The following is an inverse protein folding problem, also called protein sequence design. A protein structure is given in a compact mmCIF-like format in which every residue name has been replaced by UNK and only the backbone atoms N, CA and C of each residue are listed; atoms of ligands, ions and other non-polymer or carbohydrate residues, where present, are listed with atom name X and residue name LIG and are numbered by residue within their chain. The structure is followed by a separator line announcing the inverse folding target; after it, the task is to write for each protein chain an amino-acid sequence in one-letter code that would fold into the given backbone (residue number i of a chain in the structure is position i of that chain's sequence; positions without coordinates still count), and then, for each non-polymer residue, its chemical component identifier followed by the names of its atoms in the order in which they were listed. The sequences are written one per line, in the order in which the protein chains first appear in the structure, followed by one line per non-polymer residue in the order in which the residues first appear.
data_IF_488949697140
#
_entry.id   IF_488949697140
#
_cell.length_a   1.000
_cell.length_b   1.000
_cell.length_c   1.000
_cell.angle_alpha   90.00
_cell.angle_beta   90.00
_cell.angle_gamma   90.00
#
_symmetry.space_group_name_H-M   'P 1'
#
loop_
_entity.id
_entity.type
_entity.pdbx_description
1 polymer ?
#
# COMPACT_ATOMS: atom_id res chain seq x y z
N UNK A 1 -53.93 45.60 37.56
CA UNK A 1 -53.84 44.56 36.66
C UNK A 1 -52.31 44.14 36.35
N UNK A 2 -51.56 43.52 36.94
CA UNK A 2 -50.48 43.17 36.34
C UNK A 2 -49.89 42.00 35.72
N UNK A 3 -49.82 42.38 34.58
CA UNK A 3 -49.44 40.99 33.64
C UNK A 3 -48.34 40.77 33.99
N UNK A 4 -48.38 39.13 34.41
CA UNK A 4 -46.66 38.28 35.04
C UNK A 4 -45.95 37.82 33.70
N UNK A 5 -44.85 38.63 33.17
CA UNK A 5 -44.14 38.11 31.83
C UNK A 5 -43.64 36.74 32.16
N UNK A 6 -44.27 35.66 31.65
CA UNK A 6 -43.17 34.40 31.67
C UNK A 6 -42.41 34.23 30.45
N UNK A 7 -41.20 34.59 31.06
CA UNK A 7 -40.00 34.20 30.42
C UNK A 7 -40.02 32.58 30.21
N UNK A 8 -39.92 32.22 29.06
CA UNK A 8 -40.04 30.99 28.44
C UNK A 8 -38.60 30.39 29.01
N UNK A 9 -38.08 29.46 29.77
CA UNK A 9 -36.73 29.56 29.98
C UNK A 9 -35.93 28.26 29.11
N UNK A 10 -35.65 28.80 28.28
CA UNK A 10 -34.92 27.46 27.08
C UNK A 10 -34.22 26.46 27.98
N UNK A 11 -34.47 25.06 28.23
CA UNK A 11 -34.27 24.07 28.88
C UNK A 11 -33.18 23.98 27.90
N UNK A 12 -31.35 23.97 28.31
CA UNK A 12 -30.14 23.27 28.04
C UNK A 12 -30.16 22.06 27.90
N UNK A 13 -30.55 22.06 26.72
CA UNK A 13 -29.78 20.03 26.89
C UNK A 13 -28.41 19.89 26.83
N UNK A 14 -27.96 19.06 28.02
CA UNK A 14 -27.14 19.03 28.15
C UNK A 14 -26.23 17.53 27.50
N UNK A 15 -25.50 17.13 27.22
CA UNK A 15 -24.41 15.91 27.07
C UNK A 15 -25.45 14.56 27.99
N UNK A 16 -25.49 13.97 28.16
CA UNK A 16 -26.20 13.23 28.29
C UNK A 16 -24.76 12.05 28.58
N UNK A 17 -24.36 11.13 29.74
CA UNK A 17 -23.33 10.28 30.19
C UNK A 17 -23.92 9.02 29.34
N UNK A 18 -25.31 8.46 29.17
CA UNK A 18 -25.33 7.92 28.54
C UNK A 18 -25.20 7.68 26.86
N UNK A 19 -25.02 8.96 25.87
CA UNK A 19 -25.23 9.26 24.87
C UNK A 19 -23.37 9.21 24.82
N UNK A 20 -22.69 9.47 25.62
CA UNK A 20 -20.88 9.20 25.57
C UNK A 20 -20.98 7.67 25.54
N UNK A 21 -21.58 6.65 26.75
CA UNK A 21 -21.04 5.46 26.54
C UNK A 21 -21.71 4.62 25.44
N UNK A 22 -22.81 4.75 25.04
CA UNK A 22 -23.36 4.08 23.74
C UNK A 22 -22.04 4.44 22.40
N UNK A 23 -22.10 5.95 22.46
CA UNK A 23 -20.94 6.33 21.08
C UNK A 23 -19.45 5.21 21.43
N UNK A 24 -19.38 4.98 22.70
CA UNK A 24 -17.83 4.73 22.68
C UNK A 24 -18.27 2.76 22.55
N UNK A 25 -19.14 2.65 23.33
CA UNK A 25 -19.63 0.88 22.42
C UNK A 25 -19.94 1.37 21.12
N UNK A 26 -20.50 1.77 20.65
CA UNK A 26 -20.85 1.98 18.86
C UNK A 26 -19.27 1.88 18.11
N UNK A 27 -18.14 2.75 18.81
CA UNK A 27 -17.17 3.10 17.81
C UNK A 27 -15.98 1.84 18.60
N UNK A 28 -15.84 1.12 19.37
CA UNK A 28 -15.08 0.02 19.60
C UNK A 28 -15.40 -1.23 19.36
N UNK A 29 -16.72 -1.51 18.85
CA UNK A 29 -17.14 -2.40 17.72
C UNK A 29 -16.99 -2.14 16.51
N UNK A 30 -16.96 -1.23 15.90
CA UNK A 30 -16.52 -0.62 14.13
C UNK A 30 -15.39 -0.88 14.07
N UNK A 31 -14.21 -0.25 15.01
CA UNK A 31 -12.92 -0.27 14.96
C UNK A 31 -12.32 -1.62 14.89
N UNK A 32 -12.74 -2.38 15.72
CA UNK A 32 -12.45 -4.00 16.41
C UNK A 32 -12.90 -5.12 14.60
N UNK A 33 -14.04 -4.39 13.89
CA UNK A 33 -14.23 -5.32 12.86
C UNK A 33 -13.65 -4.42 11.74
N UNK A 34 -13.17 -3.47 11.24
CA UNK A 34 -12.57 -2.58 10.45
C UNK A 34 -10.65 -3.05 9.98
N UNK A 35 -10.41 -3.16 10.71
CA UNK A 35 -9.10 -3.95 10.71
C UNK A 35 -9.05 -5.59 10.08
N UNK A 36 -9.92 -6.19 9.75
CA UNK A 36 -9.80 -7.26 8.79
C UNK A 36 -9.55 -7.41 7.55
N UNK A 37 -10.18 -6.56 7.32
CA UNK A 37 -10.51 -6.02 5.73
C UNK A 37 -9.41 -5.35 5.09
N UNK A 38 -8.27 -4.84 6.01
CA UNK A 38 -6.97 -4.17 5.19
C UNK A 38 -5.87 -5.32 4.59
N UNK A 39 -5.53 -6.25 5.32
CA UNK A 39 -4.37 -7.34 4.92
C UNK A 39 -4.51 -7.48 3.71
N UNK A 40 -6.11 -8.07 3.59
CA UNK A 40 -6.26 -9.22 2.37
C UNK A 40 -6.32 -7.91 1.06
N UNK A 41 -6.84 -7.14 1.23
CA UNK A 41 -6.74 -6.09 0.05
C UNK A 41 -5.14 -5.31 0.03
N UNK A 42 -4.37 -5.65 1.21
CA UNK A 42 -2.47 -4.90 0.81
C UNK A 42 -2.17 -6.32 0.25
N UNK A 43 -2.49 -7.68 -0.07
CA UNK A 43 -1.62 -8.59 0.05
C UNK A 43 -1.98 -8.89 -1.88
N UNK A 44 -3.47 -8.26 -1.95
CA UNK A 44 -3.70 -8.33 -3.59
C UNK A 44 -2.79 -7.03 -4.57
N UNK A 45 -2.96 -5.94 -2.91
CA UNK A 45 -2.08 -4.94 -4.31
C UNK A 45 -0.72 -5.08 -4.09
N UNK A 46 -0.35 -5.56 -3.17
CA UNK A 46 1.27 -6.38 -3.16
C UNK A 46 1.31 -7.15 -4.53
N UNK A 47 0.87 -7.80 -5.19
CA UNK A 47 0.94 -9.38 -5.55
C UNK A 47 0.82 -8.81 -7.24
N UNK A 48 -0.35 -7.61 -6.93
CA UNK A 48 -0.54 -7.02 -8.24
C UNK A 48 1.01 -5.70 -8.60
N UNK A 49 1.31 -5.18 -8.08
CA UNK A 49 2.65 -4.22 -8.09
C UNK A 49 3.81 -5.00 -8.43
N UNK A 50 3.78 -6.35 -7.41
CA UNK A 50 4.63 -7.02 -8.00
C UNK A 50 4.84 -7.32 -9.01
N UNK A 51 3.97 -8.14 -10.10
CA UNK A 51 3.43 -8.34 -11.30
C UNK A 51 4.13 -7.57 -12.67
N UNK A 52 3.77 -6.04 -12.37
CA UNK A 52 3.54 -5.15 -12.71
C UNK A 52 5.22 -4.23 -13.03
N UNK A 53 6.18 -4.67 -11.63
CA UNK A 53 7.07 -4.34 -11.40
C UNK A 53 8.08 -4.96 -11.91
N UNK A 54 8.15 -6.44 -11.88
CA UNK A 54 8.82 -7.38 -12.54
C UNK A 54 8.69 -7.37 -14.25
N UNK A 55 7.44 -6.99 -14.63
CA UNK A 55 7.36 -6.54 -16.03
C UNK A 55 8.02 -5.94 -16.78
N UNK A 56 7.92 -4.36 -16.02
CA UNK A 56 8.67 -3.43 -16.63
C UNK A 56 9.95 -3.46 -16.76
N UNK A 57 10.72 -4.32 -15.08
CA UNK A 57 12.15 -4.10 -15.08
C UNK A 57 12.33 -5.20 -16.64
N UNK A 58 11.25 -6.06 -16.51
CA UNK A 58 11.53 -7.22 -17.69
C UNK A 58 11.95 -6.49 -19.09
N UNK A 59 10.97 -5.52 -19.44
CA UNK A 59 11.24 -4.87 -20.85
C UNK A 59 12.20 -3.84 -20.28
N UNK A 60 13.19 -3.76 -19.75
CA UNK A 60 14.02 -2.73 -19.32
C UNK A 60 15.10 -3.52 -19.82
N UNK A 61 15.42 -4.47 -19.20
CA UNK A 61 16.42 -5.64 -19.13
C UNK A 61 16.32 -5.74 -20.72
N UNK A 62 15.26 -6.17 -21.49
CA UNK A 62 15.43 -6.38 -23.30
C UNK A 62 16.11 -5.81 -23.93
N UNK A 63 15.26 -3.94 -23.53
CA UNK A 63 15.96 -2.84 -24.20
C UNK A 63 17.62 -2.64 -23.97
N UNK A 64 17.65 -2.73 -22.43
CA UNK A 64 19.17 -3.20 -22.56
C UNK A 64 20.50 -4.06 -23.18
N UNK A 65 19.62 -5.37 -23.59
CA UNK A 65 19.90 -6.44 -24.35
C UNK A 65 20.21 -5.73 -25.97
N UNK A 66 18.81 -5.59 -26.16
CA UNK A 66 19.30 -5.57 -27.92
C UNK A 66 19.85 -4.14 -28.10
N UNK A 67 20.30 -3.36 -27.21
CA UNK A 67 21.46 -1.87 -27.35
C UNK A 67 22.84 -2.35 -27.39
N UNK A 68 23.03 -3.33 -26.01
CA UNK A 68 24.43 -3.70 -25.78
C UNK A 68 24.63 -5.35 -26.15
N UNK A 69 23.59 -5.98 -26.90
CA UNK A 69 23.78 -7.32 -27.02
C UNK A 69 24.42 -8.39 -25.83
N UNK A 70 23.82 -7.75 -25.02
CA UNK A 70 24.35 -8.58 -23.52
C UNK A 70 23.57 -8.47 -22.35
N UNK A 71 23.20 -9.43 -21.55
CA UNK A 71 22.36 -9.06 -20.59
C UNK A 71 22.66 -8.63 -18.87
N UNK A 72 21.75 -7.86 -18.26
CA UNK A 72 22.58 -7.06 -17.78
C UNK A 72 23.08 -7.84 -16.08
N UNK A 73 23.69 -7.61 -15.12
CA UNK A 73 24.02 -8.44 -14.31
C UNK A 73 23.14 -9.29 -13.45
N UNK A 74 23.12 -9.95 -12.21
CA UNK A 74 22.26 -10.61 -11.36
C UNK A 74 21.18 -9.29 -10.81
N UNK A 75 21.99 -7.93 -10.25
CA UNK A 75 21.19 -7.03 -9.77
C UNK A 75 21.17 -6.09 -10.36
N UNK A 76 21.40 -5.93 -12.25
CA UNK A 76 20.75 -5.05 -13.26
C UNK A 76 21.17 -3.45 -12.70
N UNK A 77 22.65 -3.49 -11.82
CA UNK A 77 22.97 -1.88 -12.09
C UNK A 77 23.14 -1.36 -13.24
N UNK A 78 23.43 -2.05 -13.93
CA UNK A 78 23.47 -1.69 -15.63
C UNK A 78 22.39 -0.54 -15.97
N UNK A 79 21.22 -1.44 -15.67
CA UNK A 79 20.27 -0.35 -16.33
C UNK A 79 20.02 0.85 -15.56
N UNK A 80 20.86 1.40 -14.45
CA UNK A 80 20.82 2.62 -13.71
C UNK A 80 22.16 3.70 -14.55
N UNK A 81 23.12 2.72 -14.43
CA UNK A 81 23.92 3.29 -15.32
C UNK A 81 24.05 3.28 -16.68
N UNK A 82 23.19 2.98 -17.59
CA UNK A 82 22.64 3.15 -18.25
C UNK A 82 21.46 3.98 -19.01
N UNK A 83 20.99 4.10 -18.06
CA UNK A 83 19.91 5.64 -17.88
C UNK A 83 18.51 4.65 -17.93
N UNK A 84 18.16 3.68 -18.06
CA UNK A 84 17.36 2.84 -18.45
C UNK A 84 16.26 3.16 -17.14
N UNK A 85 16.66 3.41 -15.79
CA UNK A 85 16.07 3.89 -14.32
C UNK A 85 16.80 4.87 -13.89
N UNK A 86 16.33 5.63 -13.01
CA UNK A 86 16.58 6.75 -12.35
C UNK A 86 17.53 6.70 -10.87
N UNK A 87 17.18 5.08 -10.70
CA UNK A 87 18.33 4.07 -9.19
C UNK A 87 18.17 2.85 -9.37
N UNK A 88 19.07 1.95 -8.75
CA UNK A 88 19.64 0.94 -9.52
C UNK A 88 18.73 0.02 -7.75
N UNK A 89 17.98 1.18 -7.28
CA UNK A 89 16.59 0.66 -6.28
C UNK A 89 15.57 -0.29 -6.44
N UNK A 90 15.77 -1.52 -6.92
CA UNK A 90 14.58 -2.25 -7.22
C UNK A 90 14.05 -3.25 -6.19
N UNK A 91 13.31 -2.42 -5.08
CA UNK A 91 12.81 -2.79 -3.70
C UNK A 91 11.63 -3.84 -4.20
N UNK A 92 11.24 -4.83 -3.27
CA UNK A 92 9.79 -5.30 -3.97
C UNK A 92 9.38 -5.26 -2.50
N UNK A 93 7.77 -5.03 -3.04
CA UNK A 93 6.72 -4.91 -1.92
C UNK A 93 6.51 -6.07 -1.04
N UNK A 94 7.37 -7.13 -0.78
CA UNK A 94 7.32 -8.07 0.24
C UNK A 94 8.63 -8.08 1.12
N UNK A 95 9.37 -7.09 0.79
CA UNK A 95 11.05 -6.90 1.26
C UNK A 95 12.16 -7.50 0.28
N UNK A 96 13.57 -7.06 0.70
CA UNK A 96 14.48 -7.20 -0.07
C UNK A 96 14.54 -6.83 -1.64
N UNK A 97 15.34 -7.00 -2.44
CA UNK A 97 15.22 -6.86 -4.30
C UNK A 97 14.95 -7.43 -5.16
N UNK A 98 14.48 -7.15 -6.29
CA UNK A 98 14.25 -8.19 -7.31
C UNK A 98 15.59 -8.81 -7.97
N UNK A 99 16.16 -9.31 -8.73
CA UNK A 99 17.14 -10.27 -9.09
C UNK A 99 16.72 -10.30 -10.82
N UNK A 100 17.89 -10.15 -11.87
CA UNK A 100 17.86 -10.57 -12.90
C UNK A 100 18.09 -12.08 -12.83
N UNK A 101 17.58 -13.24 -13.56
CA UNK A 101 18.20 -14.54 -13.32
C UNK A 101 18.06 -14.85 -15.18
N UNK A 102 19.37 -15.22 -14.63
CA UNK A 102 20.48 -15.51 -16.36
C UNK A 102 19.87 -16.68 -17.19
N UNK A 103 19.41 -17.21 -16.07
CA UNK A 103 18.89 -19.06 -17.03
C UNK A 103 17.73 -18.81 -17.21
N UNK A 104 16.73 -18.05 -16.79
CA UNK A 104 14.88 -18.08 -17.66
C UNK A 104 15.23 -16.66 -18.49
N UNK A 105 16.09 -15.53 -18.04
CA UNK A 105 16.66 -14.61 -18.42
C UNK A 105 15.49 -13.65 -18.37
N UNK A 106 15.14 -13.43 -16.92
CA UNK A 106 13.57 -12.70 -16.91
C UNK A 106 14.10 -12.24 -15.09
N UNK A 107 13.31 -11.26 -14.85
CA UNK A 107 13.32 -10.77 -13.08
C UNK A 107 12.52 -11.49 -12.84
N UNK A 108 13.17 -11.92 -11.43
CA UNK A 108 12.60 -12.75 -10.82
C UNK A 108 12.59 -12.02 -9.04
N UNK A 109 11.15 -12.35 -8.32
CA UNK A 109 11.39 -11.92 -7.53
C UNK A 109 11.35 -13.07 -5.91
N UNK A 110 12.37 -13.44 -5.67
CA UNK A 110 12.52 -14.38 -4.34
C UNK A 110 11.90 -14.10 -2.84
N UNK A 111 10.75 -12.85 -2.85
CA UNK A 111 10.81 -12.52 -1.21
C UNK A 111 9.46 -12.74 -1.05
N UNK A 112 9.07 -12.95 -2.44
CA UNK A 112 7.19 -13.36 -2.89
C UNK A 112 6.82 -14.00 -1.73
N UNK A 113 6.12 -14.29 -1.13
CA UNK A 113 5.46 -15.31 -0.21
C UNK A 113 4.98 -16.37 -1.35
N UNK A 114 5.39 -17.38 -1.05
CA UNK A 114 4.69 -18.76 -1.79
C UNK A 114 3.12 -19.26 -1.83
N UNK A 115 2.76 -19.47 -2.84
CA UNK A 115 1.30 -19.72 -2.87
C UNK A 115 0.95 -20.84 -1.95
#
# INVERSE_FOLDING_TARGET
MLKKSQATQKKRRGFSLMEVMSAIVIIAVVATASVTGLSALRGKANAKMDQTNMAELNSKCQAYHLEHGTWPSANMKQLADSGYVESANFTTPFGGRYTFDRKQLTVVNRYAPTP
#
